data_IF_197211713928
#
_entry.id   IF_197211713928
#
_cell.length_a   1.000
_cell.length_b   1.000
_cell.length_c   1.000
_cell.angle_alpha   90.00
_cell.angle_beta   90.00
_cell.angle_gamma   90.00
#
_symmetry.space_group_name_H-M   'P 1'
#
loop_
_entity.id
_entity.type
_entity.pdbx_description
1 polymer ?
#
# COMPACT_ATOMS: atom_id res chain seq x y z
N UNK A 1 -4.17 -20.59 -14.21
CA UNK A 1 -4.34 -20.27 -12.78
C UNK A 1 -5.34 -19.48 -13.44
N UNK A 2 -6.42 -19.72 -12.89
CA UNK A 2 -7.97 -19.04 -12.56
C UNK A 2 -7.70 -18.07 -11.66
N UNK A 3 -8.10 -17.16 -11.99
CA UNK A 3 -7.95 -15.90 -10.96
C UNK A 3 -9.19 -15.77 -10.03
N UNK A 4 -8.92 -15.60 -8.52
CA UNK A 4 -9.78 -15.80 -7.48
C UNK A 4 -10.65 -14.43 -7.70
N UNK A 5 -12.05 -13.95 -7.48
CA UNK A 5 -12.64 -12.61 -7.36
C UNK A 5 -13.38 -12.79 -6.04
N UNK A 6 -13.27 -11.84 -5.49
CA UNK A 6 -13.71 -11.30 -3.75
C UNK A 6 -14.88 -10.81 -4.46
N UNK A 7 -15.64 -10.64 -3.20
CA UNK A 7 -17.09 -10.02 -3.39
C UNK A 7 -16.96 -8.14 -3.15
N UNK A 8 -17.44 -7.71 -4.19
CA UNK A 8 -17.59 -5.98 -4.34
C UNK A 8 -18.93 -5.57 -4.17
N UNK A 9 -18.76 -5.09 -2.93
CA UNK A 9 -19.23 -3.96 -2.20
C UNK A 9 -19.95 -2.50 -2.99
N UNK A 10 -21.31 -2.12 -3.55
CA UNK A 10 -21.37 -0.98 -4.33
C UNK A 10 -21.04 0.25 -3.32
N UNK A 11 -20.68 0.94 -4.06
CA UNK A 11 -20.47 2.04 -3.32
C UNK A 11 -21.27 3.12 -2.28
N UNK A 12 -22.55 3.04 -3.08
CA UNK A 12 -23.34 3.79 -2.10
C UNK A 12 -23.13 2.96 -0.84
N UNK A 13 -23.50 1.54 -0.91
CA UNK A 13 -23.93 0.77 0.30
C UNK A 13 -22.61 1.01 0.92
N UNK A 14 -21.53 0.87 0.72
CA UNK A 14 -20.21 1.00 1.60
C UNK A 14 -19.92 2.22 2.19
N UNK A 15 -20.60 3.67 1.97
CA UNK A 15 -20.33 4.71 2.23
C UNK A 15 -21.82 4.55 3.61
N UNK A 16 -22.81 4.08 3.12
CA UNK A 16 -24.05 4.09 4.31
C UNK A 16 -23.53 3.10 5.49
N UNK A 17 -22.79 2.50 5.15
CA UNK A 17 -22.13 1.10 6.53
C UNK A 17 -21.33 1.86 7.16
N UNK A 18 -20.04 2.11 6.04
CA UNK A 18 -19.07 3.39 6.99
C UNK A 18 -19.18 4.32 7.93
N UNK A 19 -20.26 5.25 7.19
CA UNK A 19 -21.26 6.17 7.94
C UNK A 19 -21.79 6.15 9.63
N UNK A 20 -22.40 4.50 9.25
CA UNK A 20 -23.07 4.07 10.53
C UNK A 20 -22.19 3.56 11.86
N UNK A 21 -20.90 2.73 11.09
CA UNK A 21 -19.84 2.23 12.13
C UNK A 21 -18.72 2.82 12.36
N UNK A 22 -18.54 4.24 11.98
CA UNK A 22 -17.51 5.25 11.97
C UNK A 22 -17.22 5.38 13.50
N UNK A 23 -18.40 5.48 14.07
CA UNK A 23 -17.78 6.04 15.68
C UNK A 23 -18.15 4.63 16.73
N UNK A 24 -18.34 3.52 15.97
CA UNK A 24 -18.74 2.53 17.13
C UNK A 24 -17.21 1.84 17.36
N UNK A 25 -17.70 1.21 19.10
CA UNK A 25 -16.05 0.64 19.10
C UNK A 25 -15.91 -0.49 18.49
N UNK A 26 -14.74 -0.67 19.22
CA UNK A 26 -13.49 -1.98 18.88
C UNK A 26 -14.57 -3.53 18.94
N UNK A 27 -14.79 -3.66 19.81
CA UNK A 27 -15.74 -4.41 19.85
C UNK A 27 -16.89 -5.07 20.02
N UNK A 28 -17.56 -3.46 19.63
CA UNK A 28 -18.92 -3.53 18.82
C UNK A 28 -18.92 -4.22 17.25
N UNK A 29 -17.83 -3.73 17.10
CA UNK A 29 -17.55 -3.35 15.42
C UNK A 29 -17.00 -5.45 14.93
N UNK A 30 -16.17 -6.15 15.99
CA UNK A 30 -15.75 -7.16 16.44
C UNK A 30 -16.66 -8.28 16.42
N UNK A 31 -17.63 -7.94 17.53
CA UNK A 31 -19.36 -8.66 17.43
C UNK A 31 -20.44 -8.66 16.05
N UNK A 32 -20.02 -7.58 15.52
CA UNK A 32 -21.11 -7.29 14.18
C UNK A 32 -20.27 -8.08 12.78
N UNK A 33 -18.66 -8.64 12.69
CA UNK A 33 -18.35 -9.32 11.42
C UNK A 33 -18.83 -10.02 10.20
N UNK A 34 -19.49 -9.85 9.42
CA UNK A 34 -20.14 -10.94 8.21
C UNK A 34 -18.62 -11.03 7.45
N UNK A 35 -19.06 -12.30 6.75
CA UNK A 35 -18.45 -12.56 5.57
C UNK A 35 -18.73 -12.76 4.30
N UNK A 36 -19.64 -12.16 3.95
CA UNK A 36 -20.77 -12.36 2.69
C UNK A 36 -21.75 -11.07 3.33
N UNK A 37 -22.61 -10.80 2.09
CA UNK A 37 -23.26 -9.37 2.34
C UNK A 37 -24.17 -9.60 1.24
N UNK A 38 -25.61 -9.43 0.88
CA UNK A 38 -26.61 -9.85 0.41
C UNK A 38 -26.49 -8.77 -1.38
N UNK A 39 -26.00 -7.33 -1.00
CA UNK A 39 -25.69 -6.30 -2.08
C UNK A 39 -24.18 -6.25 -2.54
N UNK A 40 -23.57 -7.46 -2.42
CA UNK A 40 -22.51 -7.80 -3.04
C UNK A 40 -22.26 -8.51 -4.41
N UNK A 41 -21.71 -8.03 -5.28
CA UNK A 41 -21.79 -8.13 -6.46
C UNK A 41 -19.93 -8.69 -6.99
N UNK A 42 -20.20 -9.33 -8.49
CA UNK A 42 -19.05 -10.43 -8.60
C UNK A 42 -18.51 -9.50 -10.03
N UNK A 43 -17.48 -9.63 -10.67
CA UNK A 43 -17.10 -9.81 -11.78
C UNK A 43 -18.01 -10.66 -12.66
N UNK A 44 -18.42 -10.42 -13.89
CA UNK A 44 -19.21 -11.51 -14.37
C UNK A 44 -17.83 -11.87 -15.70
N UNK A 45 -17.10 -12.28 -15.49
CA UNK A 45 -16.30 -12.70 -16.55
C UNK A 45 -14.88 -13.34 -15.89
N UNK A 46 -15.20 -15.07 -15.72
CA UNK A 46 -14.23 -15.45 -15.61
C UNK A 46 -13.65 -15.92 -14.08
N UNK A 47 -12.72 -16.63 -13.96
CA UNK A 47 -12.63 -16.56 -12.17
C UNK A 47 -13.08 -17.66 -11.54
N UNK A 48 -12.72 -17.84 -10.23
CA UNK A 48 -13.21 -18.56 -8.86
C UNK A 48 -13.80 -17.37 -8.03
N UNK A 49 -14.86 -17.40 -7.40
CA UNK A 49 -15.29 -16.52 -6.36
C UNK A 49 -14.62 -17.47 -5.04
N UNK A 50 -14.29 -16.59 -4.28
CA UNK A 50 -13.78 -16.52 -2.94
C UNK A 50 -15.02 -17.16 -2.03
N UNK A 51 -14.27 -18.30 -1.43
CA UNK A 51 -15.41 -19.27 -0.76
C UNK A 51 -15.32 -17.89 0.75
N UNK A 52 -16.71 -18.09 1.63
CA UNK A 52 -16.40 -17.75 2.91
C UNK A 52 -15.87 -18.38 3.92
N UNK A 53 -14.88 -19.76 3.65
CA UNK A 53 -13.97 -20.13 4.33
C UNK A 53 -12.76 -18.98 3.86
N UNK A 54 -12.11 -19.03 2.97
CA UNK A 54 -11.20 -18.00 2.21
C UNK A 54 -11.31 -16.95 2.88
N UNK A 55 -12.64 -16.07 3.16
CA UNK A 55 -12.29 -14.58 3.81
C UNK A 55 -12.12 -14.83 4.63
N UNK A 56 -12.45 -15.52 5.91
CA UNK A 56 -12.30 -16.15 7.12
C UNK A 56 -11.21 -16.09 7.58
N UNK A 57 -10.58 -17.00 6.72
CA UNK A 57 -9.29 -17.30 6.90
C UNK A 57 -8.32 -16.01 6.60
N UNK A 58 -8.57 -15.24 5.45
CA UNK A 58 -8.13 -13.84 5.78
C UNK A 58 -8.26 -13.18 6.82
N UNK A 59 -9.15 -12.65 7.09
CA UNK A 59 -9.82 -12.40 8.54
C UNK A 59 -9.05 -12.68 9.93
N UNK A 60 -8.96 -14.00 10.14
CA UNK A 60 -7.79 -14.51 11.24
C UNK A 60 -6.45 -14.06 11.19
N UNK A 61 -6.08 -14.43 10.11
CA UNK A 61 -4.37 -13.62 9.89
C UNK A 61 -4.02 -12.64 10.03
N UNK A 62 -5.22 -11.41 9.43
CA UNK A 62 -5.14 -10.30 9.76
C UNK A 62 -5.21 -9.99 11.15
N UNK A 63 -6.72 -10.78 11.75
CA UNK A 63 -6.52 -10.22 13.65
C UNK A 63 -5.51 -10.61 13.97
N UNK A 64 -4.78 -11.70 14.16
CA UNK A 64 -3.87 -12.17 14.30
C UNK A 64 -2.21 -11.85 14.34
N UNK A 65 -2.28 -11.07 13.57
CA UNK A 65 -1.07 -9.68 13.17
C UNK A 65 -1.54 -8.59 14.06
N UNK A 66 -2.70 -8.40 14.24
CA UNK A 66 -3.41 -7.35 14.37
C UNK A 66 -3.23 -7.17 15.98
N UNK A 67 -2.80 -8.45 16.59
CA UNK A 67 -3.38 -8.97 17.89
C UNK A 67 -1.46 -9.29 18.61
N UNK A 68 -0.68 -9.33 17.97
CA UNK A 68 0.50 -8.92 18.09
C UNK A 68 1.22 -7.08 18.04
N UNK A 69 0.53 -6.55 17.64
CA UNK A 69 0.56 -5.03 17.50
C UNK A 69 -0.38 -4.24 18.53
N UNK A 70 -1.00 -5.14 19.65
CA UNK A 70 -1.96 -4.50 20.70
C UNK A 70 -3.37 -4.48 20.40
N UNK A 71 -3.66 -5.17 19.55
CA UNK A 71 -5.18 -5.50 19.21
C UNK A 71 -5.89 -6.08 20.26
N UNK A 72 -7.42 -5.58 21.22
CA UNK A 72 -7.80 -4.56 20.61
C UNK A 72 -8.03 -3.30 21.15
N UNK A 73 -6.68 -2.67 21.80
CA UNK A 73 -6.75 -1.71 22.13
C UNK A 73 -5.78 -0.71 21.19
N UNK A 74 -6.14 0.70 21.09
CA UNK A 74 -5.96 1.39 20.20
C UNK A 74 -4.26 1.27 20.18
N UNK A 75 -3.06 1.36 18.77
CA UNK A 75 -2.39 0.82 18.70
C UNK A 75 -1.40 2.44 18.96
N UNK A 76 -0.29 2.46 19.47
CA UNK A 76 0.97 3.41 19.17
C UNK A 76 0.95 3.82 17.59
N UNK A 77 1.95 4.80 17.48
CA UNK A 77 2.15 4.75 16.23
C UNK A 77 2.98 4.07 15.72
N UNK A 78 3.98 3.77 16.67
CA UNK A 78 5.25 2.64 16.29
C UNK A 78 4.39 1.05 15.57
N UNK A 79 3.22 0.42 16.88
CA UNK A 79 2.69 -0.44 16.56
C UNK A 79 1.67 -0.38 14.98
N UNK A 80 1.20 1.10 15.00
CA UNK A 80 0.29 1.07 13.86
C UNK A 80 1.70 1.15 12.59
N UNK A 81 2.56 1.72 12.20
CA UNK A 81 3.66 1.37 11.20
C UNK A 81 3.99 -0.16 10.94
N UNK A 82 4.60 -0.84 12.10
CA UNK A 82 4.66 -1.87 11.95
C UNK A 82 3.71 -3.15 11.53
N UNK A 83 2.28 -3.02 12.00
CA UNK A 83 1.03 -3.48 11.71
C UNK A 83 1.34 -2.93 9.74
N UNK A 84 1.24 -2.10 9.13
CA UNK A 84 0.86 -1.98 8.16
C UNK A 84 2.21 -2.38 7.60
N UNK A 85 3.19 -2.15 7.73
CA UNK A 85 4.45 -2.91 7.25
C UNK A 85 4.80 -4.33 6.89
N UNK A 86 4.03 -4.88 8.16
CA UNK A 86 3.96 -6.72 7.81
C UNK A 86 2.71 -7.18 6.96
N UNK A 87 1.37 -6.42 7.10
CA UNK A 87 0.23 -6.47 6.68
C UNK A 87 0.80 -6.21 4.86
N UNK A 88 1.04 -5.26 4.51
CA UNK A 88 1.62 -4.73 3.40
C UNK A 88 1.95 -6.27 2.31
N UNK A 89 3.13 -6.91 2.94
CA UNK A 89 3.75 -7.72 2.62
C UNK A 89 3.26 -9.39 2.32
N UNK A 90 1.94 -9.48 3.65
CA UNK A 90 1.21 -10.32 3.55
C UNK A 90 -0.01 -10.26 2.60
N UNK A 91 -0.62 -9.06 2.55
CA UNK A 91 -2.15 -8.75 2.02
C UNK A 91 -1.95 -9.30 0.44
N UNK A 92 -0.61 -9.52 -0.56
CA UNK A 92 -0.86 -9.97 -1.43
C UNK A 92 -1.24 -11.30 -2.04
N UNK A 93 -0.64 -12.38 -0.68
CA UNK A 93 -1.10 -13.44 -0.62
C UNK A 93 -2.33 -13.82 -0.17
N UNK A 94 -2.67 -13.16 1.05
CA UNK A 94 -3.95 -12.99 1.50
C UNK A 94 -5.07 -13.20 0.62
N UNK A 95 -4.64 -11.69 -0.36
CA UNK A 95 -6.08 -11.41 -1.48
C UNK A 95 -4.56 -11.56 -2.44
N UNK A 96 -4.91 -12.89 -3.86
CA UNK A 96 -4.25 -13.06 -4.79
C UNK A 96 -4.90 -13.15 -5.81
N UNK A 97 -5.34 -11.14 -5.99
CA UNK A 97 -5.87 -10.55 -7.18
C UNK A 97 -5.35 -10.35 -8.24
N UNK A 98 -6.17 -10.82 -9.95
CA UNK A 98 -5.05 -10.11 -10.53
C UNK A 98 -5.64 -8.07 -10.78
N UNK A 99 -4.39 -7.35 -11.20
CA UNK A 99 -4.57 -6.11 -10.61
C UNK A 99 -6.10 -5.51 -11.37
N UNK A 100 -6.48 -6.20 -12.73
CA UNK A 100 -7.70 -5.93 -12.91
C UNK A 100 -8.68 -5.73 -12.13
N UNK A 101 -9.06 -6.75 -11.17
CA UNK A 101 -9.65 -7.19 -9.92
C UNK A 101 -9.30 -6.11 -8.70
N UNK A 102 -8.24 -6.11 -8.52
CA UNK A 102 -7.54 -5.37 -7.31
C UNK A 102 -7.97 -3.77 -7.64
N UNK A 103 -8.18 -3.45 -8.58
CA UNK A 103 -8.49 -2.29 -9.18
C UNK A 103 -10.34 -1.85 -8.88
N UNK A 104 -10.88 -2.80 -8.83
CA UNK A 104 -12.38 -2.38 -8.40
C UNK A 104 -12.58 -2.61 -7.04
N UNK A 105 -13.06 -1.28 -6.90
CA UNK A 105 -13.00 -0.51 -5.48
C UNK A 105 -13.85 -1.36 -4.60
N UNK A 106 -14.92 -1.21 -4.82
CA UNK A 106 -16.11 -2.57 -4.37
C UNK A 106 -15.29 -3.86 -3.64
N UNK A 107 -13.97 -4.09 -4.01
CA UNK A 107 -13.44 -5.35 -3.18
C UNK A 107 -12.85 -5.00 -2.09
N UNK A 108 -12.42 -3.77 -1.85
CA UNK A 108 -11.71 -2.85 -0.67
C UNK A 108 -12.68 -2.34 0.22
N UNK A 109 -13.90 -1.84 -0.36
CA UNK A 109 -15.08 -1.33 1.05
C UNK A 109 -15.58 -2.79 1.54
N UNK A 110 -15.38 -3.64 0.77
CA UNK A 110 -16.13 -4.90 0.83
C UNK A 110 -15.23 -5.74 2.61
N UNK A 111 -13.58 -5.38 2.14
CA UNK A 111 -13.11 -5.84 3.58
C UNK A 111 -12.92 -5.17 4.30
N UNK A 112 -13.00 -3.89 4.18
CA UNK A 112 -13.23 -2.56 5.16
C UNK A 112 -14.39 -2.57 5.96
N UNK A 113 -15.49 -2.47 4.93
CA UNK A 113 -17.08 -2.42 5.62
C UNK A 113 -17.17 -3.37 6.42
N UNK A 114 -17.04 -4.62 5.90
CA UNK A 114 -17.70 -6.13 6.37
C UNK A 114 -17.04 -7.24 6.98
N UNK A 115 -15.78 -7.07 6.58
CA UNK A 115 -14.92 -8.32 7.03
C UNK A 115 -14.17 -7.49 7.65
N UNK A 116 -13.33 -6.36 7.66
CA UNK A 116 -12.49 -6.25 8.92
C UNK A 116 -12.63 -4.67 9.49
N UNK A 117 -14.27 -4.30 9.76
CA UNK A 117 -14.27 -3.23 10.08
C UNK A 117 -13.74 -2.72 11.40
N UNK A 118 -13.27 -3.50 12.44
CA UNK A 118 -13.06 -3.41 13.74
C UNK A 118 -11.50 -2.66 13.49
N UNK A 119 -10.70 -3.75 12.37
CA UNK A 119 -9.39 -3.42 12.23
C UNK A 119 -8.99 -1.91 11.69
N UNK A 120 -9.94 -1.49 10.65
CA UNK A 120 -10.36 -0.43 10.27
C UNK A 120 -10.49 0.68 11.90
N UNK A 121 -10.95 0.37 12.63
CA UNK A 121 -11.75 1.36 13.67
C UNK A 121 -10.35 1.33 14.91
N UNK A 122 -9.67 0.08 14.83
CA UNK A 122 -8.85 -0.20 15.82
C UNK A 122 -7.11 0.45 15.00
N UNK A 123 -6.99 0.56 13.57
CA UNK A 123 -5.77 1.21 13.10
C UNK A 123 -6.23 2.99 13.31
N UNK A 124 -7.19 2.79 12.93
CA UNK A 124 -7.43 4.68 12.56
C UNK A 124 -8.24 5.77 13.13
N UNK A 125 -8.78 5.02 13.99
CA UNK A 125 -9.78 5.47 15.27
C UNK A 125 -9.14 6.03 16.41
N UNK A 126 -10.19 6.95 17.17
CA UNK A 126 -9.50 7.29 18.73
C UNK A 126 -10.95 6.89 19.15
N UNK A 127 -10.17 6.78 20.88
CA UNK A 127 -11.36 6.76 22.24
C UNK A 127 -12.31 7.98 21.38
N UNK A 128 -12.16 9.03 21.19
CA UNK A 128 -13.11 10.52 21.22
C UNK A 128 -13.56 10.92 19.62
N UNK A 129 -12.74 10.35 18.83
CA UNK A 129 -13.32 10.48 17.17
C UNK A 129 -13.24 9.51 16.42
N UNK A 130 -14.24 10.02 15.53
CA UNK A 130 -14.42 8.57 14.24
C UNK A 130 -13.73 8.77 13.31
N UNK A 131 -13.79 7.35 13.04
CA UNK A 131 -12.70 6.67 12.03
C UNK A 131 -13.36 7.43 10.62
N UNK A 132 -12.14 8.01 10.03
CA UNK A 132 -12.44 8.64 8.64
C UNK A 132 -12.95 7.96 7.51
N UNK A 133 -14.09 8.06 7.09
CA UNK A 133 -14.51 7.23 5.83
C UNK A 133 -14.16 6.83 4.76
N UNK A 134 -13.29 7.40 4.15
CA UNK A 134 -12.47 7.09 3.56
C UNK A 134 -11.42 5.86 3.83
N UNK A 135 -11.36 5.94 5.07
CA UNK A 135 -10.14 4.18 5.49
C UNK A 135 -11.22 3.16 5.52
N UNK A 136 -12.82 3.37 5.25
CA UNK A 136 -13.70 2.20 5.09
C UNK A 136 -13.65 1.91 3.41
N UNK A 137 -14.09 3.29 2.37
CA UNK A 137 -14.63 3.65 0.94
C UNK A 137 -13.18 2.90 0.25
N UNK A 138 -13.26 2.81 -0.88
CA UNK A 138 -12.53 2.49 -1.73
C UNK A 138 -11.75 3.80 -2.14
N UNK A 139 -10.66 4.01 -2.89
CA UNK A 139 -9.78 5.06 -3.07
C UNK A 139 -8.13 4.90 -2.47
N UNK A 140 -7.65 5.29 -2.84
CA UNK A 140 -6.19 5.64 -1.94
C UNK A 140 -5.83 5.89 -0.55
N UNK A 141 -6.77 6.40 0.05
CA UNK A 141 -6.76 6.25 1.54
C UNK A 141 -7.58 5.11 2.84
N UNK A 142 -8.09 4.06 1.23
CA UNK A 142 -8.71 2.90 1.69
C UNK A 142 -7.78 2.32 2.66
N UNK A 143 -7.73 1.68 3.84
CA UNK A 143 -6.79 1.11 4.28
C UNK A 143 -6.19 0.39 4.05
N UNK A 144 -7.02 -0.94 3.24
CA UNK A 144 -6.42 -2.36 2.68
C UNK A 144 -5.70 -2.17 1.51
N UNK A 145 -6.87 -1.41 0.61
CA UNK A 145 -6.41 -0.87 -0.94
C UNK A 145 -5.14 -0.59 -1.24
N UNK A 146 -4.41 0.29 -0.25
CA UNK A 146 -3.44 1.14 -0.39
C UNK A 146 -2.13 0.21 0.24
N UNK A 147 -2.13 -0.52 1.32
CA UNK A 147 -1.31 -1.80 1.17
C UNK A 147 -0.71 -2.48 0.22
N UNK A 148 -2.34 -3.15 -0.25
CA UNK A 148 -2.02 -4.08 -1.37
C UNK A 148 -1.44 -3.62 -2.74
N UNK A 149 -1.48 -2.25 -2.83
CA UNK A 149 -0.80 -1.84 -4.48
C UNK A 149 0.26 -1.15 -3.86
N UNK A 150 0.69 -0.96 -2.75
CA UNK A 150 2.19 -0.92 -1.95
C UNK A 150 2.77 -2.16 -2.17
N UNK A 151 2.55 -3.26 -1.99
CA UNK A 151 3.15 -4.46 -2.30
C UNK A 151 3.39 -4.55 -3.69
N UNK A 152 2.01 -4.87 -4.42
CA UNK A 152 1.94 -5.01 -5.82
C UNK A 152 3.65 -4.36 -6.30
N UNK A 153 2.89 -2.76 -6.38
CA UNK A 153 4.43 -2.08 -7.00
C UNK A 153 5.89 -2.25 -6.57
N UNK A 154 5.69 -2.63 -5.73
CA UNK A 154 7.35 -3.41 -4.93
C UNK A 154 7.44 -4.65 -5.36
N UNK A 155 6.49 -5.38 -5.62
CA UNK A 155 7.06 -6.59 -6.04
C UNK A 155 7.20 -6.49 -7.48
N UNK A 156 6.59 -5.54 -8.39
CA UNK A 156 6.80 -5.21 -9.78
C UNK A 156 8.20 -5.72 -9.91
N UNK A 157 8.45 -6.67 -11.11
CA UNK A 157 10.06 -6.44 -11.65
C UNK A 157 10.78 -6.32 -10.36
N UNK A 158 10.89 -7.45 -9.80
CA UNK A 158 11.93 -7.20 -8.29
C UNK A 158 13.52 -7.84 -8.75
N UNK A 159 14.04 -6.95 -8.32
CA UNK A 159 15.28 -6.79 -8.33
C UNK A 159 15.61 -7.31 -7.04
N UNK A 160 16.32 -8.73 -7.60
CA UNK A 160 17.08 -9.70 -6.61
C UNK A 160 17.76 -9.58 -5.45
N UNK A 161 17.99 -8.12 -5.12
CA UNK A 161 18.74 -8.06 -4.07
C UNK A 161 17.64 -7.86 -2.54
N UNK A 162 16.47 -7.32 -3.21
CA UNK A 162 15.55 -6.97 -2.16
C UNK A 162 14.49 -7.32 -2.00
N UNK A 163 13.67 -7.72 -1.00
CA UNK A 163 12.39 -8.76 -0.57
C UNK A 163 11.24 -7.31 -0.20
N UNK A 164 9.96 -7.27 -1.13
CA UNK A 164 9.10 -6.70 -0.72
C UNK A 164 9.18 -5.63 0.93
N UNK A 165 9.23 -6.95 1.66
CA UNK A 165 9.35 -6.63 3.42
C UNK A 165 10.51 -5.91 3.82
N UNK A 166 11.50 -6.31 3.05
CA UNK A 166 12.59 -5.25 3.31
C UNK A 166 12.62 -3.65 2.61
N UNK A 167 11.89 -3.70 1.79
CA UNK A 167 11.58 -2.43 1.26
C UNK A 167 10.69 -1.70 1.98
N UNK A 168 9.20 -2.22 2.24
CA UNK A 168 8.35 -1.24 3.09
C UNK A 168 9.11 -1.36 4.73
N UNK A 169 9.92 -2.10 5.58
CA UNK A 169 10.68 -2.21 6.52
C UNK A 169 11.46 -0.93 6.61
N UNK A 170 12.17 -0.85 5.32
CA UNK A 170 13.10 0.44 5.60
C UNK A 170 12.51 1.70 4.84
N UNK A 171 10.96 1.65 4.02
CA UNK A 171 11.17 3.21 3.55
C UNK A 171 9.71 3.69 4.82
N UNK A 172 9.98 4.94 5.05
CA UNK A 172 9.05 6.01 6.28
C UNK A 172 7.58 5.84 5.14
N UNK A 173 6.76 6.12 5.59
CA UNK A 173 5.50 6.07 5.16
C UNK A 173 5.17 7.49 4.24
N UNK A 174 6.32 8.43 4.14
CA UNK A 174 6.41 9.45 3.63
C UNK A 174 6.76 8.86 2.60
N UNK A 175 7.90 8.57 2.43
CA UNK A 175 8.46 7.88 0.86
C UNK A 175 7.46 6.95 0.35
N UNK A 176 7.10 5.75 1.26
CA UNK A 176 5.92 4.47 0.71
C UNK A 176 5.13 5.07 -0.43
N UNK A 177 4.03 6.36 0.55
CA UNK A 177 3.31 7.19 -0.58
C UNK A 177 3.15 7.37 -1.82
N UNK A 178 4.97 8.42 -1.49
CA UNK A 178 5.45 9.16 -2.58
C UNK A 178 5.62 8.32 -3.90
N UNK A 179 6.77 6.52 -3.36
CA UNK A 179 6.72 5.89 -4.63
C UNK A 179 5.65 5.42 -5.22
N UNK A 180 4.56 4.67 -4.26
CA UNK A 180 3.17 3.65 -4.50
C UNK A 180 1.59 4.89 -4.84
N UNK A 181 1.87 5.95 -4.30
CA UNK A 181 0.25 6.70 -4.75
C UNK A 181 0.55 7.82 -5.53
N UNK A 182 1.55 7.80 -6.33
CA UNK A 182 1.87 9.04 -6.82
C UNK A 182 1.72 8.40 -8.31
N UNK A 183 0.56 9.05 -9.46
CA UNK A 183 0.09 8.13 -10.82
C UNK A 183 1.58 7.94 -11.48
N UNK A 184 2.50 9.68 -11.76
CA UNK A 184 3.38 9.42 -12.48
C UNK A 184 4.72 8.72 -12.37
N UNK A 185 4.88 7.70 -10.90
CA UNK A 185 6.05 6.89 -10.93
C UNK A 185 5.34 5.45 -10.54
N UNK A 186 3.96 5.19 -9.74
CA UNK A 186 3.15 4.30 -9.49
C UNK A 186 2.69 3.38 -11.09
N UNK A 187 2.50 4.27 -12.05
CA UNK A 187 1.74 3.71 -13.16
C UNK A 187 3.43 3.22 -13.98
N UNK A 188 4.26 3.15 -13.84
CA UNK A 188 5.54 2.65 -14.59
C UNK A 188 5.93 1.68 -13.78
N UNK A 189 5.46 0.25 -14.47
CA UNK A 189 6.58 -0.88 -14.00
C UNK A 189 7.28 -1.46 -13.16
N UNK A 190 7.51 -1.52 -12.19
CA UNK A 190 9.08 -1.64 -11.94
C UNK A 190 9.89 -0.23 -11.21
N UNK A 191 9.05 0.98 -11.50
CA UNK A 191 9.78 2.00 -11.10
C UNK A 191 9.65 2.19 -9.59
N UNK A 192 8.68 1.64 -8.86
CA UNK A 192 8.86 2.30 -7.79
C UNK A 192 9.83 1.73 -6.94
N UNK A 193 9.57 0.01 -7.19
CA UNK A 193 10.89 -1.09 -6.85
C UNK A 193 12.44 -0.30 -6.64
N UNK A 194 12.54 -0.13 -8.31
CA UNK A 194 13.68 0.44 -8.40
C UNK A 194 14.45 2.17 -7.57
N UNK A 195 13.26 3.07 -7.59
CA UNK A 195 13.62 4.17 -6.77
C UNK A 195 13.99 3.68 -5.69
N UNK A 196 13.01 3.17 -5.30
CA UNK A 196 13.06 2.72 -3.50
C UNK A 196 14.65 2.39 -2.89
N UNK A 197 14.63 1.07 -3.88
CA UNK A 197 16.31 0.43 -3.75
C UNK A 197 16.90 1.41 -4.26
N UNK A 198 17.41 2.23 -5.23
CA UNK A 198 18.38 3.20 -5.54
C UNK A 198 18.63 4.00 -4.25
N UNK A 199 16.85 4.56 -3.83
CA UNK A 199 17.17 6.06 -2.61
C UNK A 199 17.78 4.83 -1.15
N UNK A 200 17.64 3.60 -0.76
CA UNK A 200 18.36 2.64 0.24
C UNK A 200 20.13 3.03 -0.01
N UNK A 201 20.56 2.78 -1.16
CA UNK A 201 21.75 2.18 -1.89
C UNK A 201 22.41 4.12 -1.58
N UNK A 202 21.87 4.81 -2.40
CA UNK A 202 22.29 6.24 -2.30
C UNK A 202 22.58 6.69 -1.09
N UNK A 203 21.48 6.70 -0.32
CA UNK A 203 21.66 6.76 1.28
C UNK A 203 23.17 6.08 2.39
N UNK A 204 23.25 4.60 2.01
CA UNK A 204 24.71 4.55 1.79
C UNK A 204 25.77 4.60 1.78
N UNK A 205 25.81 5.09 0.23
CA UNK A 205 26.61 6.16 -0.36
C UNK A 205 27.23 7.30 0.03
N UNK A 206 26.14 7.91 0.40
CA UNK A 206 26.04 9.43 0.49
C UNK A 206 25.78 10.46 1.64
N UNK A 207 26.04 9.45 3.01
CA UNK A 207 25.94 9.50 4.21
C UNK A 207 25.70 10.68 4.94
N UNK A 208 26.39 11.89 4.13
CA UNK A 208 26.69 13.49 4.53
C UNK A 208 24.61 14.22 4.20
N UNK A 209 24.48 13.67 3.40
CA UNK A 209 22.91 14.24 2.31
C UNK A 209 21.79 13.49 3.28
N UNK A 210 20.79 14.39 3.77
CA UNK A 210 19.61 14.17 3.91
C UNK A 210 18.72 12.99 3.25
N UNK A 211 18.64 12.20 4.02
CA UNK A 211 17.54 11.28 2.75
C UNK A 211 16.47 11.84 2.45
N UNK A 212 15.82 12.43 2.72
CA UNK A 212 14.52 13.36 2.12
C UNK A 212 14.82 14.51 1.30
N UNK A 213 16.05 14.58 0.92
CA UNK A 213 16.64 15.67 0.05
C UNK A 213 16.94 14.64 -1.17
N UNK A 214 17.45 13.57 -0.90
CA UNK A 214 17.86 12.62 -2.19
C UNK A 214 16.47 12.48 -2.78
N UNK A 215 15.72 11.55 -2.07
CA UNK A 215 14.38 11.23 -2.89
C UNK A 215 13.57 12.56 -3.61
N UNK A 216 13.30 13.36 -3.06
CA UNK A 216 12.78 14.40 -3.53
C UNK A 216 13.36 15.12 -4.53
N UNK A 217 14.65 15.37 -4.74
CA UNK A 217 15.38 16.41 -5.94
C UNK A 217 15.46 14.76 -6.87
N UNK A 218 15.64 13.64 -6.92
CA UNK A 218 15.39 12.54 -7.36
C UNK A 218 14.50 12.10 -8.32
N UNK A 219 12.92 12.63 -7.63
CA UNK A 219 11.78 13.02 -8.32
C UNK A 219 11.42 13.77 -9.01
N UNK A 220 12.25 14.73 -8.83
CA UNK A 220 12.13 15.73 -10.00
C UNK A 220 12.76 15.30 -10.75
N UNK A 221 13.78 14.94 -10.99
CA UNK A 221 14.76 14.70 -12.37
C UNK A 221 14.15 13.32 -13.04
N UNK A 222 13.06 12.41 -12.59
CA UNK A 222 12.69 11.67 -12.65
C UNK A 222 11.35 11.97 -13.88
N UNK A 223 10.48 12.72 -12.95
CA UNK A 223 9.40 13.77 -13.59
C UNK A 223 10.31 14.67 -14.71
N UNK A 224 11.06 14.74 -14.67
CA UNK A 224 11.71 15.91 -15.73
C UNK A 224 12.05 15.08 -17.11
N UNK A 225 12.73 13.80 -16.89
CA UNK A 225 13.05 12.75 -17.71
C UNK A 225 12.31 12.11 -18.38
N UNK A 226 10.70 11.79 -17.76
CA UNK A 226 9.80 11.00 -17.99
C UNK A 226 8.90 11.69 -19.32
N UNK A 227 9.59 13.26 -19.73
CA UNK A 227 8.78 13.59 -20.95
C UNK A 227 9.77 13.26 -22.21
N UNK A 228 10.88 12.99 -21.52
CA UNK A 228 11.85 12.93 -22.99
C UNK A 228 12.22 11.49 -23.19
N UNK A 229 12.12 10.65 -22.54
CA UNK A 229 12.10 9.67 -21.93
C UNK A 229 11.43 8.37 -21.75
N UNK A 230 10.72 7.45 -22.55
CA UNK A 230 9.73 6.28 -21.98
C UNK A 230 10.34 5.40 -21.03
N UNK A 231 9.98 5.85 -19.80
CA UNK A 231 10.37 4.58 -18.94
C UNK A 231 10.70 3.39 -18.70
N UNK A 232 8.74 3.29 -19.61
CA UNK A 232 8.10 1.99 -19.32
C UNK A 232 8.62 0.99 -20.42
N UNK A 233 9.65 1.87 -21.29
CA UNK A 233 10.14 0.80 -22.70
C UNK A 233 11.63 0.50 -21.77
N UNK A 234 12.26 1.12 -20.63
CA UNK A 234 13.58 0.73 -20.24
C UNK A 234 13.86 -0.88 -19.68
N UNK A 235 14.48 -1.64 -20.18
CA UNK A 235 14.53 -3.19 -19.74
C UNK A 235 15.15 -3.08 -18.20
N UNK A 236 13.91 -3.90 -17.72
CA UNK A 236 14.26 -3.96 -15.86
C UNK A 236 15.65 -3.96 -15.70
N UNK A 237 16.73 -4.77 -16.34
CA UNK A 237 17.95 -4.89 -15.56
C UNK A 237 18.38 -3.10 -15.82
N UNK A 238 18.06 -2.37 -16.76
CA UNK A 238 18.62 -0.80 -17.01
C UNK A 238 18.45 0.01 -16.40
N UNK A 239 16.62 -0.54 -15.79
CA UNK A 239 15.98 0.47 -14.43
C UNK A 239 16.54 0.64 -13.56
N UNK A 240 17.15 -0.21 -12.82
CA UNK A 240 17.44 0.32 -11.34
C UNK A 240 19.30 1.10 -11.79
N UNK A 241 20.18 0.49 -12.65
CA UNK A 241 21.28 1.53 -13.05
C UNK A 241 21.01 2.97 -13.31
N UNK A 242 19.59 3.15 -14.33
CA UNK A 242 19.29 4.77 -14.88
C UNK A 242 19.10 5.03 -13.17
N UNK A 243 17.97 4.52 -12.61
CA UNK A 243 17.89 5.10 -11.31
C UNK A 243 18.67 5.32 -10.53
N UNK A 244 19.52 4.81 -10.07
CA UNK A 244 21.48 4.60 -9.40
C UNK A 244 22.20 5.93 -10.17
N UNK A 245 22.59 5.74 -11.33
CA UNK A 245 22.79 6.85 -11.99
C UNK A 245 21.89 8.80 -11.73
N UNK A 246 21.11 8.66 -11.68
CA UNK A 246 19.91 9.43 -10.95
C UNK A 246 20.44 10.10 -9.64
N UNK A 247 20.11 9.22 -8.52
CA UNK A 247 20.97 9.35 -7.68
C UNK A 247 21.94 10.16 -7.09
N UNK A 248 23.18 9.42 -7.96
CA UNK A 248 24.28 9.81 -8.22
C UNK A 248 24.52 11.14 -8.99
N UNK A 249 23.55 11.67 -10.01
CA UNK A 249 23.95 13.17 -10.37
C UNK A 249 22.83 13.96 -9.43
N UNK A 250 22.25 13.99 -8.40
CA UNK A 250 21.62 14.55 -7.27
C UNK A 250 22.71 14.55 -6.43
N UNK A 251 23.21 13.64 -5.49
CA UNK A 251 24.23 13.86 -4.77
C UNK A 251 25.79 14.53 -4.97
N UNK A 252 25.64 14.34 -6.21
CA UNK A 252 26.62 15.07 -6.78
C UNK A 252 26.46 16.94 -6.92
N UNK A 253 25.43 17.50 -7.59
CA UNK A 253 24.66 18.66 -7.48
C UNK A 253 24.65 19.14 -5.88
N UNK A 254 24.07 18.38 -5.28
CA UNK A 254 23.36 18.59 -3.88
C UNK A 254 24.95 19.01 -2.48
N UNK A 255 26.25 18.76 -3.30
CA UNK A 255 27.73 19.13 -2.84
C UNK A 255 28.00 19.96 -2.96
N UNK A 256 28.12 20.35 -4.42
CA UNK A 256 28.52 21.37 -5.03
C UNK A 256 27.67 22.69 -4.93
N UNK A 257 26.52 22.51 -4.48
CA UNK A 257 25.67 23.69 -3.55
C UNK A 257 25.73 24.27 -3.01
N UNK A 258 26.40 23.25 -1.84
CA UNK A 258 26.98 23.30 -0.35
C UNK A 258 27.93 23.55 -0.21
N UNK A 259 29.37 23.54 -1.21
CA UNK A 259 30.28 24.19 -1.19
C UNK A 259 30.48 26.07 -2.19
N UNK A 260 29.36 26.38 -2.92
CA UNK A 260 29.09 27.76 -2.90
C UNK A 260 28.63 28.32 -2.20
N UNK A 261 28.03 27.57 -0.96
CA UNK A 261 27.09 29.17 -0.32
C UNK A 261 28.18 29.23 1.45
#
# INVERSE_FOLDING_TARGET
MSTLLFPQLPHHVALHIATAIRSSSVEQLASQVLFEHDECEYTSTGGVRASVAKIEALRMAVVELAATKGYPQFPSPQQAASFDAMLTHMLVDLVPLAPAEAARGGVWAFLACVVLSDIVRWRFGGADSPTAVERYISGRRNTFQRLWWRAFYLATRPYERHTVEQLVHALGEDELVQLTERPSLAGIEGLAAAVAIGLLEACNRHKSIARRQLIREAQKRLLRLSSFVCLESIPEECLHEHVTEIFDKVAASLVTTRSSA
#
